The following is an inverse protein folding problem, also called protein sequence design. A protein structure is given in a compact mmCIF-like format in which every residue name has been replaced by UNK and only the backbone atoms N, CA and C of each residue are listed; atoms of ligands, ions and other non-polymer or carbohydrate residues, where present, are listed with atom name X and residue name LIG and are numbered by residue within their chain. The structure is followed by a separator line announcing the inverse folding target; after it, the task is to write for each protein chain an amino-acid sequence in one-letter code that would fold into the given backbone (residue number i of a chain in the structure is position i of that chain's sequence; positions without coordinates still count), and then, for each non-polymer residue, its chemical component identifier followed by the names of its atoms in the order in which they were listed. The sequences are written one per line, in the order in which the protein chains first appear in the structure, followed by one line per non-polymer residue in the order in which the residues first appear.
data_IF_212138935672
#
_entry.id   IF_212138935672
#
_cell.length_a   1.000
_cell.length_b   1.000
_cell.length_c   1.000
_cell.angle_alpha   90.00
_cell.angle_beta   90.00
_cell.angle_gamma   90.00
#
_symmetry.space_group_name_H-M   'P 1'
#
loop_
_entity.id
_entity.type
_entity.pdbx_description
1 polymer ?
#
# COMPACT_ATOMS: atom_id res chain seq x y z
N UNK A 1 13.44 11.43 -16.09
CA UNK A 1 13.06 10.33 -16.40
C UNK A 1 13.45 9.37 -15.67
N UNK A 2 15.05 9.15 -16.20
CA UNK A 2 15.46 7.72 -15.47
C UNK A 2 15.48 7.64 -14.21
N UNK A 3 15.65 8.75 -13.89
CA UNK A 3 15.71 8.65 -11.60
C UNK A 3 14.42 7.75 -11.59
N UNK A 4 13.40 8.01 -12.21
CA UNK A 4 11.92 7.76 -11.39
C UNK A 4 11.96 5.81 -11.72
N UNK A 5 12.67 5.75 -12.87
CA UNK A 5 12.53 4.27 -13.50
C UNK A 5 13.58 3.60 -12.49
N UNK A 6 14.95 4.25 -11.94
CA UNK A 6 15.67 3.58 -11.31
C UNK A 6 15.11 4.09 -9.71
N UNK A 7 14.01 4.58 -9.75
CA UNK A 7 13.40 4.76 -7.80
C UNK A 7 12.99 3.49 -7.70
N UNK A 8 11.64 3.44 -9.11
CA UNK A 8 11.10 1.84 -8.94
C UNK A 8 12.16 0.86 -9.33
N UNK A 9 12.63 0.33 -9.65
CA UNK A 9 13.70 -0.82 -9.42
C UNK A 9 14.36 -0.57 -8.34
N UNK A 10 15.26 0.01 -7.58
CA UNK A 10 15.94 0.49 -6.05
C UNK A 10 14.61 0.13 -4.88
N UNK A 11 13.41 0.60 -5.17
CA UNK A 11 12.03 -0.20 -4.63
C UNK A 11 12.29 -1.32 -4.60
N UNK A 12 11.47 -1.61 -5.90
CA UNK A 12 11.76 -3.78 -5.79
C UNK A 12 12.30 -4.34 -5.29
N UNK A 13 13.65 -4.18 -5.42
CA UNK A 13 14.99 -4.27 -4.97
C UNK A 13 15.07 -4.68 -3.43
N UNK A 14 14.97 -3.69 -3.05
CA UNK A 14 14.79 -3.26 -1.42
C UNK A 14 13.10 -4.54 -0.81
N UNK A 15 12.54 -3.69 -1.61
CA UNK A 15 10.91 -5.15 -1.12
C UNK A 15 11.70 -6.61 -1.30
N UNK A 16 12.21 -6.74 -2.70
CA UNK A 16 13.13 -8.03 -2.43
C UNK A 16 13.96 -8.54 -1.42
N UNK A 17 14.58 -8.04 -1.49
CA UNK A 17 15.47 -7.86 -0.20
C UNK A 17 14.88 -8.66 1.00
N UNK A 18 13.84 -7.87 1.12
CA UNK A 18 13.03 -7.92 3.07
C UNK A 18 12.78 -9.28 2.42
N UNK A 19 12.04 -9.68 1.47
CA UNK A 19 11.44 -10.84 1.38
C UNK A 19 12.12 -12.24 1.16
N UNK A 20 13.84 -12.22 0.81
CA UNK A 20 14.60 -12.82 0.86
C UNK A 20 15.72 -12.93 2.57
N UNK A 21 14.89 -11.96 3.16
CA UNK A 21 15.56 -12.28 4.73
C UNK A 21 14.93 -12.97 5.15
N UNK A 22 13.63 -12.36 4.95
CA UNK A 22 12.45 -13.23 6.10
C UNK A 22 12.69 -14.93 5.72
N UNK A 23 12.98 -15.21 4.16
CA UNK A 23 13.24 -16.27 3.91
C UNK A 23 14.26 -17.41 4.33
N UNK A 24 15.24 -16.41 4.58
CA UNK A 24 16.95 -16.88 5.27
C UNK A 24 16.87 -16.87 7.05
N UNK A 25 15.45 -16.16 7.40
CA UNK A 25 15.13 -16.19 9.01
C UNK A 25 14.37 -17.48 9.65
N UNK A 26 13.71 -17.57 8.24
CA UNK A 26 12.60 -19.16 8.46
C UNK A 26 13.96 -19.92 8.00
N UNK A 27 14.54 -20.11 7.39
CA UNK A 27 15.13 -21.39 7.03
C UNK A 27 16.10 -21.75 8.15
N UNK A 28 16.78 -20.19 9.06
CA UNK A 28 18.04 -20.42 9.92
C UNK A 28 16.93 -20.75 11.30
N UNK A 29 15.89 -20.85 11.77
CA UNK A 29 14.42 -21.52 12.30
C UNK A 29 14.80 -20.49 13.78
N UNK A 30 14.96 -18.73 13.21
CA UNK A 30 14.35 -17.87 14.11
C UNK A 30 13.50 -18.17 14.88
N UNK A 31 13.43 -17.67 16.56
CA UNK A 31 12.24 -17.51 16.92
C UNK A 31 10.59 -16.65 16.41
N UNK A 32 9.70 -16.70 15.93
CA UNK A 32 8.78 -16.05 15.34
C UNK A 32 8.88 -14.62 15.78
N UNK A 33 8.48 -13.97 16.81
CA UNK A 33 8.93 -12.45 17.40
C UNK A 33 10.40 -12.22 17.36
N UNK A 34 11.43 -12.77 16.60
CA UNK A 34 12.50 -11.89 16.37
C UNK A 34 12.48 -12.37 14.68
N UNK A 35 11.85 -12.80 14.18
CA UNK A 35 11.71 -12.62 12.52
C UNK A 35 10.58 -11.93 12.48
N UNK A 36 9.55 -11.60 13.13
CA UNK A 36 8.36 -10.85 12.18
C UNK A 36 9.45 -9.43 12.85
N UNK A 37 9.77 -9.30 14.07
CA UNK A 37 10.34 -7.76 14.20
C UNK A 37 11.52 -7.07 13.24
N UNK A 38 12.70 -8.43 12.64
CA UNK A 38 13.37 -7.91 12.15
C UNK A 38 13.07 -7.73 10.58
N UNK A 39 12.05 -8.50 10.28
CA UNK A 39 11.18 -7.75 8.76
C UNK A 39 10.28 -6.58 8.95
N UNK A 40 10.03 -6.59 9.81
CA UNK A 40 9.13 -5.16 10.04
C UNK A 40 10.34 -3.86 10.10
N UNK A 41 10.93 -3.80 10.90
CA UNK A 41 12.14 -3.43 10.98
C UNK A 41 13.05 -3.21 9.42
N UNK A 42 13.18 -4.07 8.89
CA UNK A 42 13.76 -3.98 7.89
C UNK A 42 12.76 -3.16 6.80
N UNK A 43 11.73 -3.81 6.39
CA UNK A 43 10.57 -3.10 6.04
C UNK A 43 10.80 -1.33 5.61
N UNK A 44 10.89 -0.82 7.27
CA UNK A 44 11.01 0.04 7.19
C UNK A 44 12.10 1.09 6.65
N UNK A 45 13.24 0.28 7.07
CA UNK A 45 14.45 1.08 6.04
C UNK A 45 14.14 1.12 4.17
N UNK A 46 13.11 0.49 3.90
CA UNK A 46 12.72 0.07 2.14
C UNK A 46 12.38 1.80 1.74
N UNK A 47 11.59 2.45 3.00
CA UNK A 47 10.99 4.05 2.73
C UNK A 47 12.16 4.72 2.76
N UNK A 48 13.40 4.58 2.51
CA UNK A 48 14.99 5.54 2.22
C UNK A 48 14.33 5.40 0.86
N UNK A 49 14.23 4.45 -0.08
CA UNK A 49 14.04 4.06 -1.63
C UNK A 49 13.36 5.20 -2.27
N UNK A 50 12.55 5.74 -1.66
CA UNK A 50 12.04 6.71 -2.50
C UNK A 50 12.33 7.91 -2.83
N UNK A 51 13.18 8.36 -1.78
CA UNK A 51 14.81 9.55 -1.38
C UNK A 51 15.43 9.20 -2.64
N UNK A 52 15.51 8.01 -3.13
CA UNK A 52 16.75 7.56 -4.52
C UNK A 52 16.99 8.60 -5.55
N UNK A 53 15.70 9.87 -6.43
CA UNK A 53 16.27 10.36 -6.66
C UNK A 53 17.09 12.00 -5.95
N UNK A 54 16.88 12.50 -4.83
CA UNK A 54 17.04 13.17 -3.95
C UNK A 54 19.00 12.70 -4.10
N UNK A 55 19.38 11.07 -3.47
CA UNK A 55 20.57 10.82 -3.56
C UNK A 55 21.08 11.02 -4.78
N UNK A 56 20.91 10.96 -5.85
CA UNK A 56 21.36 11.29 -6.76
C UNK A 56 21.51 12.47 -7.56
N UNK A 57 21.46 13.48 -6.43
CA UNK A 57 21.33 14.56 -6.61
C UNK A 57 20.57 15.60 -7.22
N UNK A 58 19.02 15.35 -6.77
CA UNK A 58 17.74 16.04 -7.24
C UNK A 58 17.27 17.12 -5.86
N UNK A 59 17.32 18.22 -6.48
CA UNK A 59 16.64 18.78 -5.14
C UNK A 59 15.81 18.53 -4.37
N UNK A 60 15.22 18.51 -3.29
CA UNK A 60 14.16 18.04 -2.33
C UNK A 60 12.94 18.72 -2.77
N UNK A 61 13.21 19.84 -3.17
CA UNK A 61 11.75 20.56 -3.76
C UNK A 61 11.15 20.22 -5.37
N UNK A 62 12.40 20.10 -5.91
CA UNK A 62 11.96 19.24 -7.25
C UNK A 62 11.69 17.96 -7.32
N UNK A 63 11.93 17.07 -6.67
CA UNK A 63 11.72 15.37 -6.23
C UNK A 63 10.36 15.60 -5.55
N UNK A 64 9.83 16.48 -4.72
CA UNK A 64 8.49 16.85 -4.06
C UNK A 64 7.41 17.05 -4.73
N UNK A 65 7.60 18.15 -5.87
CA UNK A 65 6.86 18.46 -7.05
C UNK A 65 6.42 17.16 -7.87
N UNK A 66 7.59 16.96 -8.32
CA UNK A 66 7.86 15.45 -9.41
C UNK A 66 6.57 14.41 -8.72
N UNK A 67 6.95 13.96 -7.71
CA UNK A 67 6.12 13.07 -7.23
C UNK A 67 4.90 13.50 -6.63
N UNK A 68 4.42 14.65 -6.74
CA UNK A 68 3.13 15.09 -6.15
C UNK A 68 2.42 15.20 -5.13
N UNK A 69 3.89 15.69 -3.80
CA UNK A 69 3.91 15.74 -2.33
C UNK A 69 3.86 17.10 -2.32
N UNK A 70 2.65 17.53 -2.84
CA UNK A 70 2.64 19.13 -2.55
C UNK A 70 0.91 19.64 -1.89
N UNK A 71 0.53 20.26 -1.87
CA UNK A 71 -0.87 20.81 -1.11
C UNK A 71 -1.15 21.79 -2.48
N UNK A 72 -1.67 22.00 -3.03
CA UNK A 72 -1.62 23.24 -4.24
C UNK A 72 -2.68 23.96 -3.79
N UNK A 73 -4.15 23.37 -3.39
CA UNK A 73 -5.22 24.00 -2.51
C UNK A 73 -5.01 24.07 -1.14
N UNK A 74 -4.02 24.10 -0.13
CA UNK A 74 -3.68 24.23 0.96
C UNK A 74 -4.06 22.71 1.47
N UNK A 75 -2.62 22.51 2.43
CA UNK A 75 -2.98 21.19 3.00
C UNK A 75 -4.22 20.79 3.56
N UNK A 76 -4.89 21.36 4.59
CA UNK A 76 -6.54 21.25 5.02
C UNK A 76 -7.41 20.64 3.97
N UNK A 77 -7.84 21.24 2.72
CA UNK A 77 -8.55 21.10 1.45
C UNK A 77 -7.76 19.81 0.81
N UNK A 78 -7.16 19.49 0.69
CA UNK A 78 -5.74 18.03 0.05
C UNK A 78 -6.70 17.05 1.15
N UNK A 79 -6.44 17.23 2.58
CA UNK A 79 -7.13 16.10 3.65
C UNK A 79 -8.05 15.86 3.69
N UNK A 80 -9.26 17.41 3.26
CA UNK A 80 -10.79 16.78 3.20
C UNK A 80 -10.80 16.30 1.50
N UNK A 81 -10.41 16.59 0.26
CA UNK A 81 -10.03 15.92 -0.73
C UNK A 81 -9.97 14.37 -0.77
N UNK A 82 -8.98 13.92 0.10
CA UNK A 82 -8.46 12.63 0.64
C UNK A 82 -9.90 11.67 0.98
N UNK A 83 -10.51 12.75 2.52
CA UNK A 83 -11.55 11.64 2.84
C UNK A 83 -12.42 12.05 1.98
N UNK A 84 -12.85 12.41 1.17
CA UNK A 84 -14.52 12.54 0.44
C UNK A 84 -13.85 11.70 -0.75
N UNK A 85 -12.61 11.65 -1.19
CA UNK A 85 -12.62 10.83 -2.58
C UNK A 85 -12.76 9.53 -1.91
N UNK A 86 -12.32 9.03 -0.69
CA UNK A 86 -12.50 7.95 0.01
C UNK A 86 -13.59 7.19 -0.14
N UNK A 87 -14.33 8.38 0.88
CA UNK A 87 -15.76 8.04 0.70
C UNK A 87 -16.82 7.54 0.03
N UNK A 88 -16.47 8.40 -1.39
CA UNK A 88 -17.03 8.07 -2.27
C UNK A 88 -16.42 7.04 -3.29
N UNK A 89 -15.20 6.70 -3.04
CA UNK A 89 -15.12 5.46 -3.60
C UNK A 89 -15.43 3.99 -2.93
N UNK A 90 -15.75 4.29 -2.06
CA UNK A 90 -16.17 3.17 -0.60
C UNK A 90 -17.52 2.83 -1.25
N UNK A 91 -18.15 3.21 -1.60
CA UNK A 91 -20.07 3.05 -2.62
C UNK A 91 -19.25 2.13 -3.39
N UNK A 92 -18.84 2.39 -4.47
CA UNK A 92 -18.76 1.58 -5.25
C UNK A 92 -17.18 0.51 -4.98
N UNK A 93 -16.55 0.42 -4.24
CA UNK A 93 -15.63 -0.56 -3.88
C UNK A 93 -16.59 -1.82 -2.74
N UNK A 94 -17.79 -1.21 -1.79
CA UNK A 94 -18.58 -2.67 -1.30
C UNK A 94 -19.28 -2.82 -2.17
N UNK A 95 -19.98 -2.49 -3.07
CA UNK A 95 -20.99 -3.22 -4.06
C UNK A 95 -19.52 -4.36 -4.30
N UNK A 96 -18.73 -3.42 -5.29
CA UNK A 96 -17.65 -4.59 -6.37
C UNK A 96 -17.52 -5.77 -5.06
N UNK A 97 -16.68 -5.20 -3.83
CA UNK A 97 -15.83 -6.44 -3.14
C UNK A 97 -17.56 -7.25 -2.49
N UNK A 98 -18.63 -6.66 -2.09
CA UNK A 98 -19.49 -8.01 -2.22
C UNK A 98 -19.95 -8.83 -3.55
N UNK A 99 -19.72 -8.24 -4.75
CA UNK A 99 -20.12 -9.30 -6.26
C UNK A 99 -18.77 -10.47 -5.55
N UNK A 100 -17.43 -10.05 -5.58
CA UNK A 100 -16.12 -10.43 -5.50
C UNK A 100 -16.28 -11.45 -4.89
N UNK A 101 -16.93 -11.37 -3.17
CA UNK A 101 -16.81 -12.13 -2.41
C UNK A 101 -17.58 -13.38 -2.60
N UNK A 102 -18.85 -13.23 -3.18
CA UNK A 102 -20.06 -13.71 -3.61
C UNK A 102 -19.72 -14.51 -4.48
N UNK A 103 -18.83 -15.02 -5.59
CA UNK A 103 -18.63 -15.32 -6.81
C UNK A 103 -17.69 -16.02 -6.23
N UNK A 104 -16.69 -15.94 -5.30
CA UNK A 104 -16.02 -16.37 -5.01
C UNK A 104 -16.41 -17.08 -3.91
N UNK A 105 -17.35 -17.22 -3.26
CA UNK A 105 -18.03 -18.12 -1.96
C UNK A 105 -18.72 -19.46 -2.98
N UNK A 106 -19.24 -18.68 -4.13
CA UNK A 106 -19.98 -19.97 -5.13
C UNK A 106 -19.10 -20.96 -5.90
N UNK A 107 -18.00 -20.53 -6.36
CA UNK A 107 -16.94 -20.76 -7.14
C UNK A 107 -16.25 -21.94 -6.34
N UNK A 108 -15.89 -21.33 -5.04
CA UNK A 108 -15.17 -22.10 -3.99
C UNK A 108 -16.01 -23.28 -3.29
N UNK A 109 -17.42 -23.65 -3.35
CA UNK A 109 -18.12 -24.33 -2.48
C UNK A 109 -18.15 -23.98 -1.01
N UNK A 110 -18.48 -22.62 -1.02
CA UNK A 110 -18.56 -21.84 0.34
C UNK A 110 -17.30 -22.24 1.27
N UNK A 111 -15.65 -22.75 0.89
CA UNK A 111 -14.41 -22.76 1.86
C UNK A 111 -14.18 -21.28 1.84
N UNK A 112 -13.61 -20.68 3.14
CA UNK A 112 -13.14 -19.67 3.60
C UNK A 112 -12.41 -18.88 2.66
N UNK A 113 -11.93 -17.81 2.68
CA UNK A 113 -10.99 -17.52 1.95
C UNK A 113 -9.73 -17.59 2.98
N UNK A 114 -8.14 -18.07 2.53
CA UNK A 114 -7.04 -18.39 2.87
C UNK A 114 -6.92 -16.85 3.87
N UNK A 115 -6.44 -17.16 5.33
CA UNK A 115 -5.55 -16.09 6.40
C UNK A 115 -4.48 -15.50 5.46
N UNK A 116 -4.73 -13.92 5.76
CA UNK A 116 -3.71 -13.20 5.10
C UNK A 116 -2.58 -13.35 6.31
N UNK A 117 -1.22 -13.47 5.36
CA UNK A 117 -0.49 -12.81 6.71
C UNK A 117 -0.27 -11.64 7.66
N UNK A 118 -1.06 -10.67 7.37
CA UNK A 118 -1.12 -9.74 7.75
C UNK A 118 -2.19 -9.88 9.36
N UNK A 119 -3.19 -10.74 9.05
CA UNK A 119 -3.85 -11.36 10.32
C UNK A 119 -2.98 -12.25 11.01
N UNK A 120 -2.51 -13.04 10.62
CA UNK A 120 -1.21 -13.86 11.41
C UNK A 120 -0.55 -13.13 12.38
N UNK A 121 0.14 -11.75 11.91
CA UNK A 121 0.88 -11.08 12.46
C UNK A 121 0.06 -10.01 13.71
N UNK A 122 -1.21 -9.56 13.18
CA UNK A 122 -1.84 -8.89 13.94
C UNK A 122 -2.24 -9.96 15.43
N UNK A 123 -2.39 -11.06 14.82
CA UNK A 123 -2.42 -12.41 15.93
C UNK A 123 -1.40 -12.53 17.16
N UNK A 124 -0.25 -11.73 17.02
CA UNK A 124 0.99 -11.85 17.60
C UNK A 124 0.60 -11.44 19.30
N UNK A 125 0.68 -11.93 20.25
CA UNK A 125 0.93 -11.53 21.53
C UNK A 125 2.24 -10.46 22.13
N UNK A 126 3.17 -9.77 20.96
CA UNK A 126 4.24 -9.07 21.01
C UNK A 126 3.94 -7.82 20.90
N UNK A 127 3.59 -6.80 21.90
CA UNK A 127 2.83 -5.49 21.87
C UNK A 127 4.24 -5.00 20.83
N UNK A 128 5.41 -5.20 20.60
CA UNK A 128 6.15 -4.73 19.69
C UNK A 128 5.97 -5.21 18.34
N UNK A 129 6.06 -6.07 17.94
CA UNK A 129 5.65 -6.43 16.77
C UNK A 129 3.92 -5.71 15.91
N UNK A 130 3.16 -5.54 17.07
CA UNK A 130 1.49 -5.28 17.01
C UNK A 130 1.94 -3.63 16.59
N UNK A 131 2.75 -2.94 17.72
CA UNK A 131 2.71 -1.56 17.11
C UNK A 131 3.66 -1.22 15.95
N UNK A 132 4.85 -1.96 15.61
CA UNK A 132 5.62 -1.75 14.49
C UNK A 132 4.57 -2.31 12.92
N UNK A 133 3.72 -2.95 12.82
CA UNK A 133 2.38 -3.99 11.88
C UNK A 133 1.54 -2.40 11.52
N UNK A 134 1.27 -1.73 12.84
CA UNK A 134 -0.15 -0.88 13.00
C UNK A 134 0.73 0.11 11.96
N UNK A 135 2.26 0.92 12.82
CA UNK A 135 2.63 1.75 12.23
C UNK A 135 2.90 1.56 11.05
N UNK A 136 3.61 0.45 10.48
CA UNK A 136 3.67 0.08 9.21
C UNK A 136 2.90 0.09 7.96
N UNK A 137 1.59 -0.35 8.53
CA UNK A 137 0.15 -0.24 7.87
C UNK A 137 -0.18 1.14 7.52
N UNK A 138 -0.31 1.94 8.53
CA UNK A 138 -1.34 3.19 8.70
C UNK A 138 -0.25 4.54 8.45
N UNK A 139 1.09 4.49 8.53
CA UNK A 139 1.57 5.60 8.21
C UNK A 139 2.93 5.42 7.35
N UNK A 140 3.52 4.11 7.49
CA UNK A 140 4.61 3.59 6.45
C UNK A 140 4.29 3.45 4.69
N UNK A 141 3.02 2.77 4.66
CA UNK A 141 2.56 2.48 3.18
C UNK A 141 1.89 3.04 3.21
N UNK A 142 1.20 4.17 3.54
CA UNK A 142 0.58 5.60 2.68
C UNK A 142 1.44 6.45 2.20
N UNK A 143 2.63 6.78 2.87
CA UNK A 143 3.48 7.46 2.17
C UNK A 143 5.21 6.88 1.43
N UNK A 144 5.29 5.81 1.59
CA UNK A 144 6.28 5.06 0.63
C UNK A 144 5.19 4.51 -0.39
N UNK A 145 4.14 3.95 -0.67
CA UNK A 145 3.58 3.37 -1.62
C UNK A 145 3.16 4.42 -2.64
N UNK A 146 1.82 5.30 -1.94
CA UNK A 146 1.42 6.44 -3.08
C UNK A 146 2.67 7.23 -3.06
N UNK A 147 3.64 7.49 -3.19
CA UNK A 147 5.20 7.94 -3.68
C UNK A 147 5.44 6.86 -4.77
N UNK A 148 5.44 5.61 -4.88
CA UNK A 148 6.06 4.96 -5.51
C UNK A 148 4.89 4.68 -6.44
N UNK A 149 3.91 4.32 -6.35
CA UNK A 149 2.87 3.70 -7.31
C UNK A 149 2.25 5.37 -7.79
N UNK A 150 1.66 5.76 -7.25
CA UNK A 150 0.93 7.08 -7.32
C UNK A 150 2.02 8.38 -8.21
N UNK A 151 2.71 8.88 -7.24
CA UNK A 151 3.81 9.81 -7.15
C UNK A 151 4.93 9.49 -8.46
N UNK A 152 5.33 8.64 -8.59
CA UNK A 152 6.06 7.57 -9.47
C UNK A 152 5.43 6.54 -10.71
N UNK A 153 4.92 5.43 -10.68
CA UNK A 153 4.70 4.60 -11.64
C UNK A 153 3.61 5.24 -12.26
N UNK A 154 2.64 5.65 -11.54
CA UNK A 154 1.51 5.71 -12.30
C UNK A 154 1.39 7.27 -13.81
N UNK A 155 1.68 8.32 -12.45
CA UNK A 155 2.78 9.49 -13.20
C UNK A 155 3.52 8.97 -14.97
N UNK A 156 4.52 8.42 -14.47
CA UNK A 156 5.37 7.86 -15.58
C UNK A 156 4.46 7.64 -17.10
N UNK A 157 3.44 6.27 -16.58
CA UNK A 157 2.46 5.86 -17.45
C UNK A 157 1.86 6.43 -18.21
N UNK A 158 1.04 7.39 -17.21
CA UNK A 158 -0.02 8.45 -17.45
C UNK A 158 0.14 9.29 -18.63
N UNK A 159 1.44 9.41 -18.74
CA UNK A 159 1.89 10.42 -20.18
C UNK A 159 2.68 9.21 -21.38
N UNK A 160 2.06 8.44 -21.36
CA UNK A 160 2.43 7.66 -22.43
C UNK A 160 1.55 6.14 -22.66
N UNK A 161 0.37 5.95 -22.03
CA UNK A 161 -0.50 5.05 -22.24
C UNK A 161 -1.89 5.19 -21.85
N UNK A 162 -1.89 7.23 -21.30
CA UNK A 162 -3.22 7.28 -21.18
C UNK A 162 -3.74 7.24 -19.47
N UNK A 163 -4.98 7.81 -19.47
CA UNK A 163 -5.15 7.68 -17.82
C UNK A 163 -5.64 6.01 -17.35
N UNK A 164 -6.49 5.64 -18.59
CA UNK A 164 -7.24 4.37 -18.29
C UNK A 164 -5.92 2.89 -18.03
N UNK A 165 -5.08 3.26 -19.26
CA UNK A 165 -4.02 2.03 -18.83
C UNK A 165 -3.35 2.02 -17.84
N UNK A 166 -3.02 3.53 -17.50
CA UNK A 166 -1.76 3.78 -16.32
C UNK A 166 -2.64 3.46 -14.94
N UNK A 167 -4.12 3.54 -15.01
CA UNK A 167 -4.95 3.67 -13.90
C UNK A 167 -4.79 2.15 -13.14
N UNK A 168 -5.47 1.32 -14.46
CA UNK A 168 -5.70 -0.25 -14.21
C UNK A 168 -4.02 -1.07 -14.23
N UNK A 169 -3.27 -0.25 -14.49
CA UNK A 169 -1.93 -1.46 -14.97
C UNK A 169 -0.97 -0.57 -13.39
N UNK A 170 -1.51 0.48 -12.88
CA UNK A 170 -0.90 0.69 -11.79
C UNK A 170 -1.19 0.20 -10.55
N UNK A 171 -2.46 -0.03 -11.08
CA UNK A 171 -3.42 -0.64 -9.62
C UNK A 171 -3.27 -2.12 -9.72
N UNK A 172 -3.04 -2.90 -10.92
CA UNK A 172 -2.68 -4.34 -10.58
C UNK A 172 -1.18 -4.27 -10.22
N UNK A 173 -0.09 -3.62 -10.83
CA UNK A 173 1.11 -3.69 -9.86
C UNK A 173 0.72 -4.02 -8.51
N UNK A 174 0.42 -2.61 -7.80
CA UNK A 174 -0.38 -2.01 -6.36
C UNK A 174 -0.21 -3.46 -5.55
N UNK A 175 -1.60 -4.15 -6.61
CA UNK A 175 -2.40 -5.04 -6.11
C UNK A 175 -0.89 -6.38 -6.11
N UNK A 176 -0.78 -6.64 -6.87
CA UNK A 176 0.38 -7.84 -7.33
C UNK A 176 1.88 -7.92 -5.99
N UNK A 177 2.08 -6.76 -5.86
CA UNK A 177 3.17 -6.50 -4.44
C UNK A 177 3.03 -6.93 -3.55
N UNK A 178 1.88 -6.81 -2.93
CA UNK A 178 0.88 -7.52 -1.68
C UNK A 178 1.39 -9.10 -1.63
N UNK A 179 1.04 -9.80 -2.91
CA UNK A 179 1.01 -11.21 -2.56
C UNK A 179 0.22 -11.89 -2.11
N UNK A 180 -0.98 -11.64 -1.74
CA UNK A 180 -2.47 -12.16 -1.63
C UNK A 180 -2.75 -12.60 -2.54
N UNK A 181 -3.60 -13.61 -1.79
CA UNK A 181 -4.54 -14.71 -2.56
C UNK A 181 -5.12 -13.97 -3.40
N UNK A 182 -5.85 -14.78 -4.44
CA UNK A 182 -6.74 -13.94 -5.75
C UNK A 182 -7.65 -12.76 -5.25
N UNK A 183 -9.02 -13.57 -4.72
CA UNK A 183 -9.88 -12.15 -3.74
C UNK A 183 -9.35 -11.35 -3.33
N UNK A 184 -8.16 -11.43 -2.49
CA UNK A 184 -7.53 -9.99 -1.69
C UNK A 184 -7.08 -9.52 -3.22
N UNK A 185 -6.37 -9.66 -4.07
CA UNK A 185 -5.43 -9.54 -5.00
C UNK A 185 -6.25 -8.42 -5.79
N UNK A 186 -7.60 -8.35 -6.21
CA UNK A 186 -8.61 -8.21 -6.58
C UNK A 186 -8.78 -6.70 -5.43
N UNK A 187 -9.77 -6.81 -4.53
CA UNK A 187 -9.92 -6.15 -3.55
C UNK A 187 -8.41 -5.04 -3.24
N UNK A 188 -7.08 -5.54 -3.45
CA UNK A 188 -6.63 -4.03 -3.12
C UNK A 188 -6.31 -3.73 -4.45
N UNK A 189 -6.41 -4.26 -5.70
CA UNK A 189 -6.55 -3.81 -7.01
C UNK A 189 -7.49 -2.70 -7.04
N UNK A 190 -8.64 -2.86 -6.77
CA UNK A 190 -9.83 -1.82 -6.58
C UNK A 190 -9.14 -1.12 -5.60
N UNK A 191 -9.06 -0.87 -4.43
CA UNK A 191 -8.40 0.27 -3.89
C UNK A 191 -7.58 1.08 -4.62
N UNK A 192 -6.14 0.29 -5.14
CA UNK A 192 -5.19 0.80 -5.99
C UNK A 192 -5.85 1.83 -7.06
N UNK A 193 -7.01 1.78 -7.95
CA UNK A 193 -7.71 1.89 -8.68
C UNK A 193 -8.54 3.52 -8.19
N UNK A 194 -8.81 3.21 -6.81
CA UNK A 194 -9.62 4.59 -6.59
C UNK A 194 -8.49 5.42 -6.10
N UNK A 195 -7.31 5.21 -5.22
CA UNK A 195 -6.15 6.28 -5.36
C UNK A 195 -5.67 6.51 -6.35
N UNK A 196 -5.32 5.73 -7.67
CA UNK A 196 -5.06 6.49 -8.99
C UNK A 196 -6.43 7.32 -9.39
N UNK A 197 -7.19 7.63 -9.08
CA UNK A 197 -8.54 8.43 -9.61
C UNK A 197 -8.06 9.53 -8.88
N UNK A 198 -8.23 9.12 -7.84
CA UNK A 198 -8.01 10.48 -6.56
C UNK A 198 -6.68 11.21 -6.69
N UNK A 199 -5.61 10.41 -7.22
CA UNK A 199 -4.32 11.01 -7.98
C UNK A 199 -4.54 12.18 -8.97
N UNK A 200 -5.77 11.63 -9.91
CA UNK A 200 -6.01 12.04 -11.45
C UNK A 200 -6.27 13.55 -11.23
N UNK A 201 -7.93 13.17 -10.16
CA UNK A 201 -8.90 14.33 -9.55
C UNK A 201 -7.89 15.42 -8.76
N UNK A 202 -6.72 15.19 -7.90
CA UNK A 202 -6.35 16.39 -7.38
C UNK A 202 -4.73 17.11 -7.79
N UNK A 203 -4.40 15.91 -8.74
CA UNK A 203 -2.92 16.29 -9.03
C UNK A 203 -2.13 16.24 -7.99
N UNK A 204 -2.35 15.65 -6.78
CA UNK A 204 -1.33 15.63 -5.54
C UNK A 204 -1.51 14.22 -4.91
N UNK A 205 -0.09 13.56 -4.43
CA UNK A 205 -0.32 12.15 -3.98
C UNK A 205 -1.14 12.37 -2.56
N UNK A 206 -1.08 13.51 -2.03
CA UNK A 206 -1.46 13.95 -0.59
C UNK A 206 -2.70 13.45 0.10
N UNK A 207 -3.86 13.47 -0.71
CA UNK A 207 -5.18 13.00 -0.95
C UNK A 207 -5.33 11.62 -0.74
N UNK A 208 -4.30 10.68 -1.75
CA UNK A 208 -4.34 9.81 -1.86
C UNK A 208 -3.82 8.93 -0.60
N UNK A 209 -2.56 9.87 0.23
CA UNK A 209 -2.03 9.14 1.04
C UNK A 209 -2.98 8.72 2.61
N UNK A 210 -4.13 10.22 2.61
CA UNK A 210 -5.02 10.15 3.74
C UNK A 210 -5.83 9.26 3.52
N UNK A 211 -6.60 9.22 1.99
CA UNK A 211 -7.52 7.58 1.74
C UNK A 211 -6.59 6.33 2.04
N UNK A 212 -5.43 6.56 1.79
CA UNK A 212 -4.75 5.09 2.29
C UNK A 212 -4.71 5.14 3.43
N UNK A 213 -4.18 6.07 4.27
CA UNK A 213 -3.92 6.03 5.78
C UNK A 213 -5.03 5.44 6.67
N UNK A 214 -6.25 6.26 5.91
CA UNK A 214 -7.64 6.33 6.57
C UNK A 214 -8.28 4.40 6.39
N UNK A 215 -7.96 4.00 5.09
CA UNK A 215 -8.84 2.64 4.80
C UNK A 215 -7.73 1.73 5.68
N UNK A 216 -6.35 1.79 5.63
CA UNK A 216 -5.67 0.95 6.66
C UNK A 216 -5.78 1.10 8.41
N UNK A 217 -6.05 2.08 8.11
CA UNK A 217 -6.38 2.20 10.20
C UNK A 217 -7.46 1.92 10.36
N UNK A 218 -8.66 2.26 9.66
CA UNK A 218 -9.98 1.06 9.86
C UNK A 218 -9.90 -0.33 9.61
N UNK A 219 -8.74 -0.40 8.83
CA UNK A 219 -9.03 -1.74 8.14
C UNK A 219 -8.34 -2.52 9.45
N UNK A 220 -6.85 -2.68 9.84
CA UNK A 220 -5.97 -2.70 11.18
C UNK A 220 -6.84 -2.46 12.35
N UNK A 221 -7.92 -1.76 12.93
CA UNK A 221 -7.86 -1.17 13.80
C UNK A 221 -9.26 -2.28 13.80
N UNK A 222 -10.05 -2.80 12.98
CA UNK A 222 -11.30 -3.73 13.24
C UNK A 222 -10.98 -5.08 12.94
N UNK A 223 -9.85 -5.35 12.20
CA UNK A 223 -8.99 -6.69 12.97
C UNK A 223 -8.83 -6.53 14.24
N UNK A 224 -7.88 -5.76 15.01
CA UNK A 224 -7.24 -6.00 16.04
C UNK A 224 -8.62 -6.10 16.69
N UNK A 225 -9.40 -5.60 16.80
CA UNK A 225 -10.92 -5.26 17.79
C UNK A 225 -11.48 -6.92 17.37
N UNK A 226 -11.48 -7.69 16.65
CA UNK A 226 -12.32 -8.99 16.59
C UNK A 226 -10.94 -9.84 17.00
N UNK A 227 -9.82 -10.01 16.36
CA UNK A 227 -8.69 -10.62 17.38
C UNK A 227 -8.71 -11.00 18.50
N UNK A 228 -8.99 -9.66 19.23
CA UNK A 228 -8.75 -9.53 20.91
C UNK A 228 -9.96 -10.04 21.11
N UNK A 229 -11.24 -9.67 20.60
CA UNK A 229 -13.01 -10.49 21.28
C UNK A 229 -12.76 -12.07 21.14
N UNK A 230 -12.19 -12.64 20.06
CA UNK A 230 -11.44 -13.56 19.98
C UNK A 230 -11.08 -14.69 20.67
N UNK A 231 -9.99 -14.04 21.81
CA UNK A 231 -9.63 -14.60 22.14
C UNK A 231 -9.15 -14.47 23.86
#
# INVERSE_FOLDING_TARGET
QILFVETIAVFFAGFLSVRLLGFALEAAKVSPDVHETVVLVAQWLVALTILWPVARGMPVREWRRYVGLWAPRGLAREIGAGLCGYAAWMLVYFVIAMLVVMVYYVVRQNQPPQSSRITEVLGSNNPLVLVLVFTLATMWAPLVEETIFRGTLYRYWRVRVGLGAAAVGSAALFAMAHGYAPVQLVLVGMLGLGFALIREWRGSIVPTMVAHGVHNFVVTTAMLVILGLSG
#
